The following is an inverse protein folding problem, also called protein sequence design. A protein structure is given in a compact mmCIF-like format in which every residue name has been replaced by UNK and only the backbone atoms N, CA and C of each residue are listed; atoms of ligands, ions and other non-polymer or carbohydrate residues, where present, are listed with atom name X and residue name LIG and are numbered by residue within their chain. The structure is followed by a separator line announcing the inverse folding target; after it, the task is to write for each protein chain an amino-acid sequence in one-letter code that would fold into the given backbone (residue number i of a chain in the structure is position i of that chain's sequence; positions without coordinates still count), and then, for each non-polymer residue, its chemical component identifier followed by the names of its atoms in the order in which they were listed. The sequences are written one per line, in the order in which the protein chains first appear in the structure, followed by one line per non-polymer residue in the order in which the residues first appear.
data_IF_416657187299
#
_entry.id   IF_416657187299
#
_cell.length_a   1.000
_cell.length_b   1.000
_cell.length_c   1.000
_cell.angle_alpha   90.00
_cell.angle_beta   90.00
_cell.angle_gamma   90.00
#
_symmetry.space_group_name_H-M   'P 1'
#
loop_
_entity.id
_entity.type
_entity.pdbx_description
1 polymer ?
#
# COMPACT_ATOMS: atom_id res chain seq x y z
N UNK A 1 -64.97 2.96 -20.04
CA UNK A 1 -63.45 3.59 -20.46
C UNK A 1 -62.92 4.18 -20.14
N UNK A 2 -61.94 4.37 -19.26
CA UNK A 2 -61.04 5.17 -19.17
C UNK A 2 -59.74 4.97 -18.08
N UNK A 3 -58.68 3.73 -18.14
CA UNK A 3 -58.03 3.22 -17.09
C UNK A 3 -57.09 2.65 -17.79
N UNK A 4 -56.67 2.24 -19.14
CA UNK A 4 -56.22 1.91 -19.92
C UNK A 4 -55.06 2.63 -20.20
N UNK A 5 -54.76 3.82 -20.15
CA UNK A 5 -53.78 4.94 -20.49
C UNK A 5 -52.71 4.79 -19.38
N UNK A 6 -52.73 4.38 -18.14
CA UNK A 6 -51.80 4.70 -17.39
C UNK A 6 -51.12 4.01 -16.65
N UNK A 7 -51.04 2.63 -17.25
CA UNK A 7 -50.58 1.43 -17.14
C UNK A 7 -49.42 1.78 -17.82
N UNK A 8 -48.97 1.93 -19.01
CA UNK A 8 -48.09 1.80 -19.70
C UNK A 8 -47.10 3.42 -19.47
N UNK A 9 -47.35 3.73 -19.12
CA UNK A 9 -46.81 5.02 -18.63
C UNK A 9 -45.96 4.65 -17.61
N UNK A 10 -46.21 4.00 -16.53
CA UNK A 10 -45.05 3.74 -15.20
C UNK A 10 -44.65 2.54 -16.01
N UNK A 11 -44.58 1.28 -16.71
CA UNK A 11 -43.68 0.54 -17.55
C UNK A 11 -42.68 1.21 -17.65
N UNK A 12 -42.69 2.47 -18.80
CA UNK A 12 -41.48 3.06 -19.38
C UNK A 12 -40.68 3.59 -18.07
N UNK A 13 -41.35 4.42 -17.52
CA UNK A 13 -40.47 5.16 -16.65
C UNK A 13 -39.40 3.46 -15.75
N UNK A 14 -40.34 2.68 -15.18
CA UNK A 14 -39.62 1.74 -14.54
C UNK A 14 -38.57 0.63 -15.19
N UNK A 15 -38.66 0.26 -16.52
CA UNK A 15 -37.32 0.26 -17.41
C UNK A 15 -36.53 0.94 -17.35
N UNK A 16 -36.61 2.32 -17.63
CA UNK A 16 -35.26 2.95 -17.43
C UNK A 16 -34.38 3.64 -16.11
N UNK A 17 -35.45 2.85 -15.21
CA UNK A 17 -35.03 3.27 -13.78
C UNK A 17 -34.18 2.15 -13.37
N UNK A 18 -34.25 0.77 -13.93
CA UNK A 18 -33.16 -0.36 -13.68
C UNK A 18 -32.55 -0.54 -14.45
N UNK A 19 -31.95 0.52 -15.75
CA UNK A 19 -30.85 0.49 -16.79
C UNK A 19 -29.75 1.52 -16.19
N UNK A 20 -30.39 2.38 -15.39
CA UNK A 20 -29.68 3.48 -14.64
C UNK A 20 -29.38 3.24 -13.37
N UNK A 21 -29.70 2.31 -12.42
CA UNK A 21 -29.02 1.45 -11.62
C UNK A 21 -27.71 0.19 -12.28
N UNK A 22 -28.40 -0.01 -12.99
CA UNK A 22 -27.15 -1.39 -13.64
C UNK A 22 -25.85 -0.79 -14.22
N UNK A 23 -26.05 0.51 -14.78
CA UNK A 23 -24.94 1.16 -15.04
C UNK A 23 -23.83 2.17 -14.13
N UNK A 24 -24.80 2.34 -12.81
CA UNK A 24 -23.94 2.94 -11.70
C UNK A 24 -23.52 1.72 -10.74
N UNK A 25 -23.78 0.15 -10.85
CA UNK A 25 -23.16 -0.75 -10.37
C UNK A 25 -21.87 -1.03 -11.08
N UNK A 26 -21.23 -0.43 -11.81
CA UNK A 26 -19.75 -0.88 -12.53
C UNK A 26 -18.86 -0.09 -12.24
N UNK A 27 -19.08 1.17 -11.57
CA UNK A 27 -17.41 1.64 -10.71
C UNK A 27 -17.66 1.62 -9.22
N UNK A 28 -17.06 0.57 -9.02
CA UNK A 28 -15.91 1.29 -7.77
C UNK A 28 -15.09 -0.47 -8.00
N UNK A 29 -14.23 0.04 -9.04
CA UNK A 29 -12.75 -1.21 -9.25
C UNK A 29 -12.67 -0.53 -7.45
N UNK A 30 -12.18 -1.15 -6.52
CA UNK A 30 -12.14 -1.11 -5.26
C UNK A 30 -9.97 -1.35 -5.68
N UNK A 31 -9.66 -0.57 -5.79
CA UNK A 31 -8.43 -0.78 -6.30
C UNK A 31 -7.52 -1.45 -5.52
N UNK A 32 -6.95 -2.52 -6.31
CA UNK A 32 -6.08 -3.32 -5.90
C UNK A 32 -4.78 -2.96 -4.49
N UNK A 33 -5.01 -3.48 -3.05
CA UNK A 33 -4.40 -3.02 -2.12
C UNK A 33 -3.14 -3.99 -1.93
N UNK A 34 -2.02 -3.44 -2.67
CA UNK A 34 -1.08 -4.31 -2.64
C UNK A 34 -0.46 -5.24 -1.24
N UNK A 35 -0.44 -4.34 -0.39
CA UNK A 35 -0.04 -4.83 1.43
C UNK A 35 -1.28 -5.86 2.14
N UNK A 36 -2.27 -5.83 1.06
CA UNK A 36 -3.05 -6.58 1.80
C UNK A 36 -3.16 -8.27 0.96
N UNK A 37 -2.98 -8.40 0.11
CA UNK A 37 -2.89 -9.46 -0.68
C UNK A 37 -1.64 -10.37 -0.87
N UNK A 38 -0.49 -9.63 -0.28
CA UNK A 38 0.55 -10.12 0.05
C UNK A 38 0.32 -11.01 1.62
N UNK A 39 -0.74 -10.60 2.45
CA UNK A 39 -0.73 -10.99 3.50
C UNK A 39 -1.66 -12.88 3.33
N UNK A 40 -1.97 -12.67 2.33
CA UNK A 40 -3.25 -14.18 2.29
C UNK A 40 -2.56 -15.11 1.65
N UNK A 41 -1.40 -14.86 1.07
CA UNK A 41 -0.32 -15.86 -0.06
C UNK A 41 -1.50 -16.68 -0.91
N UNK A 42 -2.94 -16.70 -1.03
CA UNK A 42 -3.96 -17.44 -1.88
C UNK A 42 -3.97 -17.13 -3.43
N UNK A 43 -2.86 -16.42 -3.93
CA UNK A 43 -3.34 -15.30 -5.14
C UNK A 43 -2.42 -16.74 -5.89
N UNK A 44 -2.43 -16.91 -7.12
CA UNK A 44 -2.23 -17.76 -8.01
C UNK A 44 -0.99 -17.43 -8.65
N UNK A 45 -0.37 -16.36 -7.93
CA UNK A 45 1.13 -15.53 -9.01
C UNK A 45 0.77 -14.59 -9.85
N UNK A 46 -0.44 -14.30 -10.48
CA UNK A 46 -0.57 -13.54 -11.59
C UNK A 46 -0.12 -12.19 -10.66
N UNK A 47 -0.99 -12.07 -9.55
CA UNK A 47 -0.94 -10.82 -8.38
C UNK A 47 0.62 -10.39 -8.52
N UNK A 48 1.65 -11.10 -8.25
CA UNK A 48 2.73 -10.43 -7.69
C UNK A 48 3.21 -9.76 -9.33
N UNK A 49 3.14 -10.23 -10.15
CA UNK A 49 3.67 -9.62 -11.74
C UNK A 49 3.23 -8.43 -11.64
N UNK A 50 2.50 -7.77 -10.80
CA UNK A 50 2.33 -6.10 -11.17
C UNK A 50 3.76 -5.17 -10.82
N UNK A 51 4.55 -5.98 -9.91
CA UNK A 51 5.47 -5.26 -9.06
C UNK A 51 6.62 -6.25 -9.54
N UNK A 52 6.47 -7.52 -9.79
CA UNK A 52 7.96 -8.42 -9.83
C UNK A 52 7.83 -8.53 -11.44
N UNK A 53 9.32 -8.52 -11.96
CA UNK A 53 9.28 -9.15 -13.48
C UNK A 53 9.38 -10.98 -13.48
N UNK A 54 9.36 -11.29 -12.56
CA UNK A 54 8.96 -12.78 -12.23
C UNK A 54 8.34 -13.24 -11.22
N UNK A 55 7.74 -14.41 -11.16
CA UNK A 55 6.98 -15.01 -9.77
C UNK A 55 7.81 -15.35 -8.74
N UNK A 56 8.08 -14.65 -7.75
CA UNK A 56 9.07 -15.11 -6.95
C UNK A 56 8.92 -16.44 -6.30
N UNK A 57 9.94 -17.21 -6.39
CA UNK A 57 9.96 -19.27 -5.92
C UNK A 57 9.60 -19.21 -5.03
N UNK A 58 9.81 -18.56 -3.79
CA UNK A 58 9.64 -18.99 -2.39
C UNK A 58 8.69 -18.07 -1.88
N UNK A 59 7.25 -18.16 -1.53
CA UNK A 59 6.47 -17.07 -1.07
C UNK A 59 6.13 -16.35 0.50
N UNK A 60 6.77 -17.77 1.06
CA UNK A 60 6.58 -17.74 2.46
C UNK A 60 8.08 -17.97 3.30
N UNK A 61 9.05 -17.23 2.82
CA UNK A 61 10.46 -17.00 3.79
C UNK A 61 11.24 -15.27 3.41
N UNK A 62 10.51 -14.57 1.96
CA UNK A 62 10.47 -13.68 1.95
C UNK A 62 9.53 -12.12 1.89
N UNK A 63 8.48 -12.80 2.84
CA UNK A 63 7.79 -11.52 3.54
C UNK A 63 8.07 -10.79 4.63
N UNK A 64 9.09 -10.14 4.76
CA UNK A 64 9.51 -9.38 6.11
C UNK A 64 10.29 -8.39 6.20
N UNK A 65 10.27 -7.79 7.17
CA UNK A 65 10.87 -6.46 7.35
C UNK A 65 12.13 -6.50 7.42
N UNK A 66 13.19 -7.79 7.49
CA UNK A 66 14.14 -7.73 7.74
C UNK A 66 14.94 -8.44 5.78
N UNK A 67 14.05 -8.36 5.19
CA UNK A 67 14.11 -9.34 3.96
C UNK A 67 14.59 -7.80 2.64
N UNK A 68 15.85 -8.04 2.22
CA UNK A 68 16.45 -7.00 1.01
C UNK A 68 15.45 -7.03 0.25
N UNK A 69 15.18 -6.26 -0.87
CA UNK A 69 14.90 -6.70 -2.24
C UNK A 69 15.80 -6.64 -3.00
N UNK A 70 15.59 -7.53 -3.90
CA UNK A 70 16.49 -7.30 -5.43
C UNK A 70 16.08 -6.19 -6.20
N UNK A 71 16.83 -5.26 -6.28
CA UNK A 71 15.86 -3.96 -6.77
C UNK A 71 15.87 -4.23 -8.67
N UNK A 72 16.66 -4.97 -8.97
CA UNK A 72 16.64 -4.93 -10.45
C UNK A 72 15.53 -6.13 -10.68
N UNK A 73 14.59 -6.96 -9.89
CA UNK A 73 13.22 -7.70 -9.91
C UNK A 73 12.32 -6.85 -10.05
N UNK A 74 11.82 -5.67 -10.47
CA UNK A 74 10.54 -4.83 -10.69
C UNK A 74 10.90 -4.47 -11.65
N UNK A 75 9.21 -4.64 -11.78
CA UNK A 75 8.68 -4.13 -13.51
C UNK A 75 9.23 -2.61 -13.80
N UNK A 76 8.97 -1.47 -12.54
CA UNK A 76 9.61 -0.21 -12.40
C UNK A 76 10.92 0.18 -11.34
N UNK A 77 10.76 1.34 -11.32
CA UNK A 77 11.52 1.93 -10.35
C UNK A 77 10.86 1.91 -8.93
N UNK A 78 11.64 1.58 -7.88
CA UNK A 78 10.93 1.51 -6.61
C UNK A 78 10.00 2.49 -6.29
N UNK A 79 10.77 3.89 -6.35
CA UNK A 79 9.41 5.28 -6.61
C UNK A 79 8.36 5.30 -7.44
N UNK A 80 8.69 4.77 -8.68
CA UNK A 80 7.76 4.92 -9.42
C UNK A 80 6.25 3.74 -9.43
N UNK A 81 7.03 2.90 -8.81
CA UNK A 81 5.75 1.51 -7.86
C UNK A 81 5.19 1.78 -6.79
N UNK A 82 5.45 2.78 -6.17
CA UNK A 82 4.68 3.35 -4.95
C UNK A 82 4.30 4.87 -5.41
N UNK A 83 4.21 5.58 -6.17
CA UNK A 83 3.82 6.36 -6.59
C UNK A 83 2.88 6.44 -7.33
N UNK A 84 2.34 5.48 -7.92
CA UNK A 84 1.38 4.64 -8.78
C UNK A 84 0.12 5.08 -8.03
N UNK A 85 0.21 4.58 -6.48
CA UNK A 85 -1.11 4.68 -5.40
C UNK A 85 -1.08 5.88 -4.15
N UNK A 86 0.40 5.97 -4.19
CA UNK A 86 0.91 6.72 -3.22
C UNK A 86 1.55 8.26 -3.14
N UNK A 87 0.86 9.74 -3.03
CA UNK A 87 1.35 10.76 -3.41
C UNK A 87 2.83 10.40 -2.85
N UNK A 88 4.09 10.87 -3.47
CA UNK A 88 5.48 10.79 -2.84
C UNK A 88 5.92 11.66 -2.28
N UNK A 89 5.24 13.11 -1.70
CA UNK A 89 5.04 14.84 -0.74
C UNK A 89 5.69 14.08 0.33
N UNK A 90 5.56 13.00 0.96
CA UNK A 90 5.76 12.93 2.81
C UNK A 90 7.33 13.05 2.86
N UNK A 91 8.39 12.40 1.89
CA UNK A 91 9.24 12.33 2.20
C UNK A 91 10.47 12.32 0.91
N UNK A 92 11.58 12.88 1.13
CA UNK A 92 12.45 12.73 -0.25
C UNK A 92 13.07 11.72 -0.48
N UNK A 93 12.93 11.46 -1.57
CA UNK A 93 13.64 9.97 -2.33
C UNK A 93 14.21 10.26 -3.84
N UNK A 94 14.96 9.34 -4.46
CA UNK A 94 16.00 9.57 -5.41
C UNK A 94 17.25 10.27 -5.37
N UNK A 95 17.45 10.58 -3.76
CA UNK A 95 18.75 11.07 -3.30
C UNK A 95 20.04 10.00 -2.98
N UNK A 96 21.19 10.55 -3.20
CA UNK A 96 22.42 9.74 -2.48
C UNK A 96 22.92 10.41 -1.30
N UNK A 97 22.50 9.45 -0.77
CA UNK A 97 23.18 10.34 0.87
C UNK A 97 24.64 10.31 0.87
N UNK A 98 25.04 11.27 1.74
CA UNK A 98 26.01 11.78 2.19
C UNK A 98 26.93 10.99 3.32
N UNK A 99 26.45 9.92 3.42
CA UNK A 99 27.18 9.26 4.82
C UNK A 99 26.98 7.44 4.49
N UNK A 100 27.18 7.01 5.13
CA UNK A 100 26.94 5.28 4.97
C UNK A 100 26.24 5.10 5.62
N UNK A 101 25.06 4.02 4.49
CA UNK A 101 23.57 3.47 4.93
C UNK A 101 24.05 2.73 5.92
N UNK A 102 23.31 1.50 6.55
CA UNK A 102 23.15 0.60 7.16
C UNK A 102 22.87 -0.41 6.46
N UNK A 103 23.40 -1.61 6.38
CA UNK A 103 23.73 -2.74 5.26
C UNK A 103 22.37 -3.10 5.38
N UNK A 104 21.33 -3.21 6.15
CA UNK A 104 19.93 -3.81 6.25
C UNK A 104 18.66 -2.45 5.50
N UNK A 105 19.36 -1.24 5.51
CA UNK A 105 18.51 0.08 4.90
C UNK A 105 18.77 -0.13 3.38
N UNK A 106 18.42 -0.81 2.39
CA UNK A 106 18.87 -1.00 1.10
C UNK A 106 18.72 0.05 -0.07
N UNK A 107 19.54 0.22 -0.70
CA UNK A 107 19.77 1.52 -1.37
C UNK A 107 19.08 0.76 -3.07
N UNK A 108 18.73 1.57 -4.26
CA UNK A 108 18.38 1.71 -5.09
C UNK A 108 19.44 1.39 -6.46
N UNK A 109 19.66 0.50 -7.68
CA UNK A 109 20.92 0.41 -7.99
C UNK A 109 22.00 1.66 -8.65
N UNK A 110 21.64 2.93 -7.99
CA UNK A 110 22.44 3.97 -8.06
C UNK A 110 22.72 4.87 -7.13
N UNK A 111 22.77 3.98 -5.98
CA UNK A 111 22.88 4.02 -4.51
C UNK A 111 22.14 5.48 -3.95
N UNK A 112 20.59 5.29 -4.52
CA UNK A 112 19.60 6.34 -3.90
C UNK A 112 18.72 5.56 -2.55
N UNK A 113 17.92 6.97 -2.04
CA UNK A 113 17.48 6.31 -1.47
C UNK A 113 15.79 6.06 -1.82
N UNK A 114 15.10 5.37 -1.69
CA UNK A 114 13.81 5.17 -2.13
C UNK A 114 12.65 5.44 -1.09
N UNK A 115 11.41 4.41 -1.82
CA UNK A 115 10.64 4.16 -0.39
C UNK A 115 10.92 2.91 -0.11
N UNK A 116 11.56 1.99 -0.96
CA UNK A 116 11.81 0.40 -0.22
C UNK A 116 13.17 0.51 1.02
N UNK A 117 14.43 1.50 0.46
CA UNK A 117 15.00 1.79 1.94
C UNK A 117 14.26 1.79 3.19
N UNK A 118 13.19 2.16 3.53
CA UNK A 118 12.33 2.47 4.83
C UNK A 118 11.54 1.46 4.81
N UNK A 119 10.79 1.13 3.86
CA UNK A 119 9.29 0.42 3.90
C UNK A 119 9.78 -0.84 3.40
N UNK A 120 9.73 -2.30 4.18
CA UNK A 120 8.84 -3.49 3.37
C UNK A 120 7.49 -3.23 2.40
N UNK A 121 6.99 -3.90 1.82
CA UNK A 121 5.94 -4.03 1.32
C UNK A 121 4.38 -5.46 1.35
N UNK A 122 5.44 -6.53 1.94
CA UNK A 122 4.73 -7.67 2.20
C UNK A 122 4.17 -7.65 3.74
N UNK A 123 3.36 -7.98 4.45
CA UNK A 123 2.90 -8.56 5.94
C UNK A 123 1.89 -7.49 6.25
N UNK A 124 1.47 -7.79 7.04
CA UNK A 124 0.31 -6.85 8.13
C UNK A 124 0.65 -5.84 7.87
N UNK A 125 -0.14 -4.44 7.88
CA UNK A 125 -0.12 -3.55 8.45
C UNK A 125 -0.98 -3.37 9.58
N UNK A 126 -1.38 -4.06 10.68
CA UNK A 126 -1.31 -4.19 11.77
C UNK A 126 -0.31 -4.59 12.75
N UNK A 127 -0.06 -3.72 14.05
CA UNK A 127 0.96 -4.02 14.41
C UNK A 127 0.47 -4.20 15.72
N UNK A 128 1.39 -5.08 16.65
CA UNK A 128 1.02 -5.42 18.42
C UNK A 128 1.65 -4.22 18.77
N UNK A 129 2.41 -3.56 18.62
CA UNK A 129 2.91 -2.40 19.30
C UNK A 129 2.67 -1.02 18.51
N UNK A 130 2.70 -0.02 18.70
CA UNK A 130 3.02 1.19 18.27
C UNK A 130 4.00 1.36 17.55
N UNK A 131 3.16 1.76 16.32
CA UNK A 131 4.58 2.52 15.06
C UNK A 131 4.52 3.92 14.67
N UNK A 132 3.93 4.45 15.51
CA UNK A 132 3.49 6.28 14.96
C UNK A 132 3.83 6.75 16.30
N UNK A 133 4.19 8.13 16.10
CA UNK A 133 5.01 8.65 17.44
C UNK A 133 3.63 9.13 18.71
N UNK A 134 3.83 9.10 19.69
CA UNK A 134 2.66 8.43 20.87
C UNK A 134 3.30 9.94 21.65
N UNK A 135 2.08 11.28 21.20
CA UNK A 135 2.02 11.86 22.41
C UNK A 135 1.06 11.19 23.41
N UNK A 136 1.07 11.54 24.53
CA UNK A 136 0.19 11.43 25.45
C UNK A 136 -1.10 11.48 25.30
N UNK A 137 -1.40 12.92 24.51
CA UNK A 137 -3.02 12.99 24.00
C UNK A 137 -3.46 11.51 22.81
N UNK A 138 -2.62 11.36 21.68
CA UNK A 138 -2.59 10.34 21.19
C UNK A 138 -2.79 9.05 21.87
N UNK A 139 -2.70 8.67 22.59
CA UNK A 139 -2.46 7.46 23.76
C UNK A 139 -3.74 7.40 24.18
N UNK A 140 -4.40 8.65 23.99
CA UNK A 140 -6.31 8.64 24.66
C UNK A 140 -6.64 9.01 23.32
N UNK A 141 -6.60 9.12 22.67
CA UNK A 141 -7.47 9.95 21.40
C UNK A 141 -7.29 9.12 20.32
N UNK A 142 -6.07 8.47 19.77
CA UNK A 142 -5.74 7.77 18.42
C UNK A 142 -5.30 6.14 18.66
N UNK A 143 -5.83 5.70 19.38
CA UNK A 143 -5.20 4.74 19.71
C UNK A 143 -4.94 3.48 18.36
N UNK A 144 -6.42 3.29 17.67
CA UNK A 144 -6.23 2.79 16.66
C UNK A 144 -5.08 3.18 15.34
N UNK A 145 -4.63 4.28 15.37
CA UNK A 145 -3.41 4.98 14.78
C UNK A 145 -2.28 4.19 14.88
N UNK A 146 -2.18 4.41 16.38
CA UNK A 146 -0.93 3.89 16.79
C UNK A 146 -0.33 2.58 16.40
N UNK A 147 -1.42 1.60 16.42
CA UNK A 147 -1.26 0.36 15.82
C UNK A 147 -0.78 0.02 14.28
N UNK A 148 -1.30 0.84 13.61
CA UNK A 148 -1.00 1.02 11.91
C UNK A 148 0.68 0.61 11.77
N UNK A 149 1.15 -0.45 11.69
CA UNK A 149 2.28 -0.89 11.05
C UNK A 149 2.13 -0.09 9.26
N UNK A 150 3.34 0.77 9.23
CA UNK A 150 3.52 2.06 8.59
C UNK A 150 4.78 0.88 7.60
N UNK A 151 4.75 -0.33 7.75
CA UNK A 151 5.62 -1.49 7.33
C UNK A 151 7.05 -0.62 7.19
N UNK A 152 7.48 -0.24 8.32
CA UNK A 152 9.04 0.36 8.25
C UNK A 152 9.82 -0.48 9.05
N UNK A 153 11.28 -0.53 7.84
CA UNK A 153 12.40 -1.85 8.43
C UNK A 153 12.93 -1.24 10.09
N UNK A 154 13.02 -0.16 10.13
CA UNK A 154 13.37 -0.17 11.56
C UNK A 154 12.15 0.88 12.37
N UNK A 155 12.21 0.37 13.73
CA UNK A 155 11.42 1.66 14.49
C UNK A 155 12.38 2.45 15.43
N UNK A 156 11.74 3.46 15.59
CA UNK A 156 12.49 4.00 16.54
C UNK A 156 12.21 4.12 17.84
N UNK A 157 12.22 3.94 18.85
CA UNK A 157 11.83 4.00 20.31
C UNK A 157 10.12 4.57 20.75
N UNK A 158 10.13 5.24 20.09
CA UNK A 158 8.98 6.33 19.90
C UNK A 158 7.91 6.41 18.86
N UNK A 159 8.11 5.65 18.00
CA UNK A 159 7.17 5.76 16.82
C UNK A 159 7.24 6.57 15.95
N UNK A 160 8.34 7.74 15.58
CA UNK A 160 8.83 8.28 14.99
C UNK A 160 9.98 7.89 13.96
N UNK A 161 10.58 8.20 12.77
CA UNK A 161 11.15 8.39 11.80
C UNK A 161 12.64 7.55 12.90
N UNK A 162 13.46 6.76 11.38
CA UNK A 162 14.21 6.06 11.76
C UNK A 162 15.50 6.80 12.12
N UNK A 163 15.97 6.88 13.43
CA UNK A 163 17.56 7.10 13.40
C UNK A 163 18.70 6.81 12.85
N UNK A 164 18.53 5.74 11.58
CA UNK A 164 19.96 5.84 10.82
C UNK A 164 20.11 7.03 9.96
N UNK A 165 19.03 7.79 9.41
CA UNK A 165 18.94 9.01 8.75
C UNK A 165 18.47 10.07 10.00
N UNK A 166 17.74 9.93 10.77
CA UNK A 166 17.67 11.18 11.39
C UNK A 166 17.81 11.48 12.51
N UNK A 167 18.86 10.76 13.13
CA UNK A 167 19.87 11.53 14.41
C UNK A 167 20.09 12.89 13.88
N UNK A 168 19.39 13.86 14.49
CA UNK A 168 20.04 14.83 14.60
C UNK A 168 21.53 15.11 15.96
#
# INVERSE_FOLDING_TARGET
MKYKTNIQCLLKYSVLFFICIYTMSVRADSGFNPHYESKTGENDGVQCLSCHKTQPLEQANFNGKHIIPVMNSFNKSEVEMCSDCHSSSSHIVGITPGYTVPADLPLDVNDQITCLTCHYVHGSLESDKPMASTSFMDHIFNRERLNKSYILRRNNAEGDMCLACHSK
#
